data_IF_464681579412
#
_entry.id   IF_464681579412
#
_cell.length_a   1.000
_cell.length_b   1.000
_cell.length_c   1.000
_cell.angle_alpha   90.00
_cell.angle_beta   90.00
_cell.angle_gamma   90.00
#
_symmetry.space_group_name_H-M   'P 1'
#
loop_
_entity.id
_entity.type
_entity.pdbx_description
1 polymer ?
#
# COMPACT_ATOMS: atom_id res chain seq x y z
N UNK A 1 10.30 49.44 -22.11
CA UNK A 1 10.85 48.21 -21.21
C UNK A 1 12.44 47.24 -21.84
N UNK A 2 13.54 47.72 -21.46
CA UNK A 2 14.39 47.35 -22.27
C UNK A 2 14.60 45.94 -22.21
N UNK A 3 14.74 45.20 -23.38
CA UNK A 3 14.73 43.82 -23.70
C UNK A 3 16.80 43.99 -22.99
N UNK A 4 17.19 42.79 -22.14
CA UNK A 4 18.81 43.11 -21.72
C UNK A 4 19.21 41.71 -23.10
N UNK A 5 19.74 42.46 -23.51
CA UNK A 5 20.38 40.97 -25.08
C UNK A 5 21.39 40.40 -24.05
N UNK A 6 21.17 38.88 -23.93
CA UNK A 6 21.75 37.73 -23.54
C UNK A 6 21.01 36.71 -22.38
N UNK A 7 19.58 36.95 -22.36
CA UNK A 7 19.11 36.11 -21.68
C UNK A 7 18.52 34.98 -22.68
N UNK A 8 18.58 33.91 -22.87
CA UNK A 8 18.09 33.00 -23.87
C UNK A 8 16.78 32.70 -23.82
N UNK A 9 16.07 32.90 -24.65
CA UNK A 9 14.30 33.03 -24.60
C UNK A 9 14.45 31.24 -24.36
N UNK A 10 13.45 31.14 -23.73
CA UNK A 10 13.50 29.49 -22.91
C UNK A 10 11.92 29.69 -22.98
N UNK A 11 11.31 28.41 -23.00
CA UNK A 11 9.74 28.14 -23.29
C UNK A 11 9.46 26.80 -21.90
N UNK A 12 8.64 27.08 -21.11
CA UNK A 12 7.99 26.53 -19.93
C UNK A 12 6.72 26.00 -20.19
N UNK A 13 6.52 24.45 -19.94
CA UNK A 13 5.54 23.44 -20.35
C UNK A 13 5.09 23.01 -18.78
N UNK A 14 4.12 24.00 -18.11
CA UNK A 14 4.03 23.53 -16.55
C UNK A 14 2.89 22.29 -16.65
N UNK A 15 3.38 21.48 -15.61
CA UNK A 15 2.55 19.88 -15.81
C UNK A 15 1.78 20.00 -14.26
N UNK A 16 2.83 20.01 -12.79
CA UNK A 16 1.80 20.53 -11.90
C UNK A 16 2.65 21.24 -10.77
N UNK A 17 3.01 21.88 -9.61
CA UNK A 17 3.54 22.34 -8.61
C UNK A 17 3.51 21.03 -7.39
N UNK A 18 4.84 21.36 -6.76
CA UNK A 18 4.67 20.80 -5.81
C UNK A 18 4.61 21.54 -4.45
N UNK A 19 4.81 20.92 -3.41
CA UNK A 19 3.98 21.51 -2.07
C UNK A 19 4.79 22.50 -1.18
N UNK A 20 6.15 22.86 -1.67
CA UNK A 20 6.55 24.28 -2.03
C UNK A 20 6.37 25.27 -2.62
N UNK A 21 5.82 24.97 -3.79
CA UNK A 21 4.95 26.37 -4.76
C UNK A 21 6.31 25.92 -5.96
N UNK A 22 6.92 24.91 -6.39
CA UNK A 22 7.97 24.58 -7.15
C UNK A 22 6.68 24.23 -8.78
N UNK A 23 7.13 24.96 -9.79
CA UNK A 23 6.10 24.18 -11.07
C UNK A 23 7.24 23.26 -11.45
N UNK A 24 6.26 22.02 -11.69
CA UNK A 24 7.37 20.79 -12.48
C UNK A 24 6.14 21.05 -14.04
N UNK A 25 7.60 20.76 -14.52
CA UNK A 25 7.34 20.79 -16.12
C UNK A 25 8.49 20.96 -16.81
N UNK A 26 8.25 20.90 -18.12
CA UNK A 26 9.62 20.84 -19.54
C UNK A 26 10.11 22.30 -19.46
N UNK A 27 11.48 22.54 -19.56
CA UNK A 27 12.04 23.56 -20.03
C UNK A 27 12.46 23.34 -21.61
N UNK A 28 12.09 23.92 -22.46
CA UNK A 28 13.03 24.36 -23.35
C UNK A 28 13.70 25.46 -23.93
N UNK A 29 15.23 25.33 -24.49
CA UNK A 29 15.65 26.17 -24.48
C UNK A 29 16.13 26.08 -26.18
N UNK A 30 16.03 27.21 -26.72
CA UNK A 30 16.58 27.00 -28.24
C UNK A 30 15.48 25.70 -28.98
N UNK A 31 14.53 25.20 -28.48
CA UNK A 31 13.79 24.11 -29.14
C UNK A 31 14.09 23.02 -28.33
N UNK A 32 15.09 22.52 -27.61
CA UNK A 32 16.04 21.60 -27.04
C UNK A 32 15.26 21.71 -25.58
N UNK A 33 14.81 20.60 -25.15
CA UNK A 33 14.39 20.00 -23.68
C UNK A 33 15.34 19.91 -23.18
N UNK A 34 15.35 20.38 -21.91
CA UNK A 34 16.53 20.01 -20.90
C UNK A 34 16.75 19.12 -20.30
N UNK A 35 15.49 18.55 -19.81
CA UNK A 35 15.53 17.29 -19.23
C UNK A 35 16.20 16.27 -19.92
N UNK A 36 16.15 16.17 -21.67
CA UNK A 36 16.75 15.40 -22.44
C UNK A 36 18.27 15.23 -22.18
N UNK A 37 18.40 16.93 -22.78
CA UNK A 37 19.27 17.03 -22.81
C UNK A 37 20.46 16.99 -21.48
N UNK A 38 20.11 17.02 -19.78
CA UNK A 38 20.78 16.51 -19.17
C UNK A 38 20.86 14.45 -18.66
N UNK A 39 20.19 14.28 -18.99
CA UNK A 39 19.79 12.89 -19.48
C UNK A 39 21.09 12.08 -20.28
N UNK A 40 20.95 13.05 -21.64
CA UNK A 40 22.14 12.74 -22.90
C UNK A 40 23.41 12.53 -22.66
N UNK A 41 23.72 13.84 -21.84
CA UNK A 41 24.53 14.26 -21.22
C UNK A 41 25.22 13.67 -20.01
N UNK A 42 24.72 12.48 -19.54
CA UNK A 42 24.66 12.09 -18.41
C UNK A 42 25.00 12.42 -16.89
N UNK A 43 24.38 14.00 -16.66
CA UNK A 43 24.26 14.68 -15.65
C UNK A 43 22.97 13.65 -14.73
N UNK A 44 22.04 13.66 -15.11
CA UNK A 44 20.62 12.93 -14.78
C UNK A 44 20.54 11.18 -15.11
N UNK A 45 19.45 11.16 -14.48
CA UNK A 45 18.60 9.64 -15.00
C UNK A 45 17.00 10.11 -14.96
N UNK A 46 16.74 8.98 -15.93
CA UNK A 46 15.17 9.13 -15.92
C UNK A 46 14.61 8.84 -14.64
N UNK A 47 13.42 9.49 -14.34
CA UNK A 47 12.59 9.26 -13.12
C UNK A 47 11.27 8.52 -14.08
N UNK A 48 10.33 7.52 -13.30
CA UNK A 48 9.68 6.62 -13.14
C UNK A 48 8.38 8.21 -14.22
N UNK A 49 8.27 8.91 -13.17
CA UNK A 49 7.04 10.19 -13.51
C UNK A 49 6.80 10.51 -14.88
N UNK A 50 8.11 10.43 -15.58
CA UNK A 50 8.90 10.92 -17.32
C UNK A 50 7.60 9.71 -18.03
N UNK A 51 7.17 8.28 -17.72
CA UNK A 51 6.79 7.18 -18.13
C UNK A 51 5.35 7.84 -18.92
N UNK A 52 4.71 8.85 -17.86
CA UNK A 52 4.06 9.19 -18.86
C UNK A 52 3.40 10.60 -19.84
N UNK A 53 4.89 11.28 -19.76
CA UNK A 53 5.12 12.47 -20.55
C UNK A 53 5.69 12.39 -22.07
N UNK A 54 5.10 12.96 -22.74
CA UNK A 54 5.43 12.84 -24.21
C UNK A 54 6.97 12.77 -24.30
N UNK A 55 7.67 13.11 -23.77
CA UNK A 55 9.09 13.38 -24.13
C UNK A 55 9.82 11.66 -23.42
N UNK A 56 8.99 10.72 -22.83
CA UNK A 56 9.39 9.30 -22.52
C UNK A 56 11.09 8.50 -23.35
N UNK A 57 10.17 8.76 -24.39
CA UNK A 57 10.51 7.63 -25.47
C UNK A 57 11.84 8.62 -25.72
N UNK A 58 12.12 9.78 -25.93
CA UNK A 58 13.44 10.63 -25.91
C UNK A 58 14.67 10.75 -24.90
N UNK A 59 13.96 11.02 -23.92
CA UNK A 59 14.73 10.79 -22.19
C UNK A 59 15.08 8.97 -22.28
N UNK A 60 14.44 8.24 -22.65
CA UNK A 60 14.95 6.95 -22.57
C UNK A 60 16.05 6.49 -23.34
N UNK A 61 15.89 7.24 -24.61
CA UNK A 61 17.10 7.33 -25.69
C UNK A 61 17.94 7.72 -25.01
N UNK A 62 18.27 9.04 -24.89
CA UNK A 62 19.17 9.66 -23.92
C UNK A 62 19.92 8.91 -22.85
N UNK A 63 19.10 8.30 -21.46
CA UNK A 63 19.75 7.85 -20.77
C UNK A 63 20.85 5.78 -21.53
N UNK A 64 20.07 5.74 -22.38
CA UNK A 64 20.84 4.39 -22.83
C UNK A 64 21.92 4.58 -23.39
N UNK A 65 22.09 6.20 -24.29
CA UNK A 65 23.35 6.47 -25.11
C UNK A 65 24.27 7.19 -23.73
N UNK A 66 23.78 7.73 -22.47
CA UNK A 66 24.44 8.00 -21.34
C UNK A 66 24.93 6.87 -20.72
N UNK A 67 24.27 5.68 -20.71
CA UNK A 67 24.72 4.22 -20.07
C UNK A 67 26.11 3.79 -20.99
N UNK A 68 26.03 3.59 -21.96
CA UNK A 68 27.08 3.01 -22.55
C UNK A 68 28.33 4.01 -22.90
N UNK A 69 28.17 5.24 -22.57
CA UNK A 69 29.64 6.07 -22.05
C UNK A 69 29.89 6.05 -21.09
N UNK A 70 29.33 5.29 -19.89
CA UNK A 70 30.14 5.15 -18.96
C UNK A 70 30.53 6.50 -17.76
N UNK A 71 30.40 7.23 -18.48
CA UNK A 71 30.66 8.54 -17.58
C UNK A 71 29.76 9.03 -16.21
N UNK A 72 30.56 10.62 -15.61
CA UNK A 72 29.78 10.97 -14.56
C UNK A 72 28.64 9.53 -13.88
N UNK A 73 27.30 10.70 -13.80
CA UNK A 73 26.33 9.31 -12.78
C UNK A 73 26.28 8.18 -13.19
N UNK A 74 26.82 7.31 -14.25
CA UNK A 74 27.21 6.22 -14.84
C UNK A 74 28.77 5.39 -14.99
N UNK A 75 29.21 6.53 -14.19
CA UNK A 75 30.86 5.87 -14.11
C UNK A 75 31.08 4.68 -13.30
N UNK A 76 30.14 3.94 -12.43
CA UNK A 76 30.13 2.89 -11.64
C UNK A 76 28.87 1.94 -12.12
N UNK A 77 28.92 1.49 -13.34
CA UNK A 77 27.27 1.06 -13.97
C UNK A 77 27.58 -0.33 -13.71
N UNK A 78 26.97 -1.54 -13.56
CA UNK A 78 27.03 -2.99 -13.31
C UNK A 78 25.81 -3.15 -14.56
N UNK A 79 26.31 -3.58 -15.68
CA UNK A 79 25.07 -4.58 -16.46
C UNK A 79 24.57 -5.94 -15.62
N UNK A 80 23.76 -5.77 -15.15
CA UNK A 80 22.94 -6.80 -14.76
C UNK A 80 22.27 -7.15 -16.10
N UNK A 81 22.57 -8.84 -16.58
CA UNK A 81 21.97 -9.13 -17.91
C UNK A 81 20.38 -9.46 -17.63
N UNK A 82 19.81 -8.62 -18.56
CA UNK A 82 18.31 -8.44 -18.85
C UNK A 82 17.99 -9.69 -19.84
N UNK A 83 17.62 -10.71 -19.13
CA UNK A 83 16.64 -11.58 -20.16
C UNK A 83 15.77 -11.06 -21.04
N UNK A 84 16.04 -11.75 -22.12
CA UNK A 84 15.35 -10.39 -23.91
C UNK A 84 14.17 -10.26 -23.56
N UNK A 85 13.62 -9.12 -22.86
CA UNK A 85 11.81 -8.58 -23.57
C UNK A 85 12.26 -7.82 -24.78
N UNK A 86 11.35 -9.19 -25.63
CA UNK A 86 11.09 -8.95 -26.64
C UNK A 86 10.54 -7.66 -26.90
N UNK A 87 10.54 -6.95 -27.96
CA UNK A 87 10.11 -5.80 -28.28
C UNK A 87 8.28 -5.87 -28.20
N UNK A 88 7.76 -4.87 -27.15
CA UNK A 88 6.56 -4.85 -26.78
C UNK A 88 6.12 -4.27 -28.34
N UNK A 89 5.90 -4.56 -29.21
CA UNK A 89 4.93 -3.92 -30.50
C UNK A 89 3.21 -4.18 -30.40
N UNK A 90 2.72 -3.00 -30.39
CA UNK A 90 1.23 -2.67 -30.32
C UNK A 90 0.62 -2.75 -28.76
N UNK A 91 0.55 -1.16 -28.76
CA UNK A 91 -0.60 -1.12 -27.56
C UNK A 91 -2.15 -2.00 -27.58
N UNK A 92 -2.14 -2.90 -27.08
CA UNK A 92 -3.37 -3.33 -26.56
C UNK A 92 -3.86 -2.82 -25.80
N UNK A 93 -4.96 -1.69 -25.81
CA UNK A 93 -5.43 -0.86 -24.75
C UNK A 93 -5.36 -1.79 -23.20
N UNK A 94 -4.85 -0.87 -22.19
CA UNK A 94 -4.74 -1.84 -20.81
C UNK A 94 -6.08 -2.57 -20.80
N UNK A 95 -6.08 -3.64 -20.57
CA UNK A 95 -7.19 -4.40 -20.40
C UNK A 95 -7.71 -4.07 -19.22
N UNK A 96 -8.41 -3.13 -18.42
CA UNK A 96 -8.57 -3.31 -16.62
C UNK A 96 -9.59 -4.53 -16.28
N UNK A 97 -8.60 -4.96 -15.95
CA UNK A 97 -9.08 -6.09 -14.91
C UNK A 97 -9.53 -5.75 -13.88
N UNK A 98 -10.84 -5.44 -13.54
CA UNK A 98 -10.77 -5.26 -11.98
C UNK A 98 -11.25 -6.02 -11.64
N UNK A 99 -10.16 -6.41 -10.14
CA UNK A 99 -11.12 -7.70 -9.65
C UNK A 99 -12.24 -6.63 -8.49
N UNK A 100 -13.29 -7.34 -7.79
CA UNK A 100 -13.88 -7.11 -6.54
C UNK A 100 -13.15 -7.48 -5.44
N UNK A 101 -12.83 -6.57 -4.61
CA UNK A 101 -11.99 -6.69 -3.24
C UNK A 101 -12.70 -5.97 -1.93
N UNK A 102 -12.37 -6.61 -0.71
CA UNK A 102 -12.84 -5.97 0.38
C UNK A 102 -11.58 -4.89 1.37
N UNK A 103 -11.19 -4.10 1.21
CA UNK A 103 -10.51 -3.04 2.17
C UNK A 103 -11.28 -3.12 3.57
N UNK A 104 -10.05 -3.69 4.25
CA UNK A 104 -9.81 -4.19 5.96
C UNK A 104 -9.19 -3.04 6.16
N UNK A 105 -8.24 -2.79 5.68
CA UNK A 105 -7.17 -1.70 7.15
C UNK A 105 -7.01 -0.36 5.72
N UNK A 106 -6.72 0.74 6.22
CA UNK A 106 -5.94 1.47 6.00
C UNK A 106 -4.90 2.48 6.93
N UNK A 107 -3.54 2.03 6.33
CA UNK A 107 -2.10 2.73 7.59
C UNK A 107 -1.91 3.81 6.83
N UNK A 108 -1.11 4.68 8.24
CA UNK A 108 -1.35 5.93 8.39
C UNK A 108 -0.07 6.54 7.33
N UNK A 109 0.28 5.58 6.66
CA UNK A 109 1.56 5.19 5.49
C UNK A 109 0.76 5.68 4.03
N UNK A 110 -0.17 5.83 4.55
CA UNK A 110 -1.54 5.40 2.92
C UNK A 110 -1.38 3.95 1.82
N UNK A 111 -0.81 2.72 2.51
CA UNK A 111 -1.09 1.36 2.44
C UNK A 111 -2.15 1.28 2.86
N UNK A 112 -2.89 0.25 2.03
CA UNK A 112 -4.03 -0.33 2.40
C UNK A 112 -3.99 -2.49 2.26
N UNK A 113 -4.75 -2.61 2.93
CA UNK A 113 -4.90 -4.13 2.77
C UNK A 113 -6.42 -4.46 2.26
N UNK A 114 -6.38 -5.70 1.78
CA UNK A 114 -7.60 -5.79 0.91
C UNK A 114 -7.59 -7.56 1.36
N UNK A 115 -8.81 -8.18 0.94
CA UNK A 115 -9.12 -9.11 0.49
C UNK A 115 -10.16 -9.91 -0.71
N UNK A 116 -10.01 -10.79 -1.52
CA UNK A 116 -10.39 -11.24 -2.52
C UNK A 116 -11.73 -11.26 -1.99
N UNK A 117 -12.67 -10.67 -2.77
CA UNK A 117 -14.63 -11.41 -2.67
C UNK A 117 -14.57 -12.84 -3.07
N UNK A 118 -13.83 -13.35 -4.00
CA UNK A 118 -14.29 -14.75 -4.37
C UNK A 118 -13.80 -15.88 -3.10
N UNK A 119 -12.57 -15.13 -2.52
CA UNK A 119 -12.39 -16.41 -1.73
C UNK A 119 -13.19 -15.86 0.17
N UNK A 120 -14.33 -14.81 -0.06
CA UNK A 120 -14.46 -14.73 1.18
C UNK A 120 -15.63 -15.54 1.93
N UNK A 121 -16.33 -16.45 0.81
CA UNK A 121 -16.95 -17.75 2.00
C UNK A 121 -16.09 -18.55 2.66
N UNK A 122 -14.90 -18.68 2.31
CA UNK A 122 -14.07 -19.66 2.37
C UNK A 122 -13.44 -19.18 3.86
N UNK A 123 -12.88 -18.11 4.00
CA UNK A 123 -12.52 -17.16 5.08
C UNK A 123 -13.30 -17.40 6.24
N UNK A 124 -15.31 -16.65 5.50
CA UNK A 124 -15.69 -17.27 6.89
C UNK A 124 -16.44 -18.47 7.41
N UNK A 125 -16.12 -19.57 6.99
CA UNK A 125 -16.43 -20.61 6.67
C UNK A 125 -15.17 -21.48 7.72
N UNK A 126 -13.71 -20.77 7.62
CA UNK A 126 -11.98 -21.24 8.10
C UNK A 126 -12.63 -20.16 9.50
N UNK A 127 -13.10 -19.46 9.63
CA UNK A 127 -13.31 -18.76 10.83
C UNK A 127 -14.52 -19.53 11.87
N UNK A 128 -15.32 -19.78 11.45
CA UNK A 128 -16.47 -19.94 12.18
C UNK A 128 -16.30 -21.49 12.96
N UNK A 129 -15.26 -22.73 12.09
CA UNK A 129 -15.47 -23.44 12.23
C UNK A 129 -13.65 -23.28 13.18
N UNK A 130 -12.78 -22.65 13.16
CA UNK A 130 -11.55 -22.21 13.86
C UNK A 130 -11.86 -21.97 15.24
N UNK A 131 -13.21 -20.71 15.45
CA UNK A 131 -13.72 -20.30 16.77
C UNK A 131 -14.78 -21.58 17.57
N UNK A 132 -15.43 -22.48 16.94
CA UNK A 132 -15.93 -23.40 17.61
C UNK A 132 -15.03 -24.52 17.90
N UNK A 133 -13.88 -24.91 17.36
CA UNK A 133 -13.23 -25.76 17.57
C UNK A 133 -12.28 -25.02 19.05
N UNK A 134 -11.96 -23.94 19.53
CA UNK A 134 -11.56 -23.37 20.24
C UNK A 134 -12.05 -22.72 21.16
N UNK A 135 -13.74 -22.81 21.12
CA UNK A 135 -14.51 -22.73 21.99
C UNK A 135 -14.74 -23.83 23.06
N UNK A 136 -14.99 -25.28 22.19
CA UNK A 136 -14.96 -26.70 22.76
C UNK A 136 -13.46 -26.60 23.53
N UNK A 137 -12.27 -26.36 23.03
CA UNK A 137 -10.97 -26.49 23.74
C UNK A 137 -10.54 -25.71 24.14
N UNK A 138 -10.78 -24.72 25.15
CA UNK A 138 -10.19 -23.29 25.42
C UNK A 138 -9.03 -23.02 25.33
N UNK A 139 -7.98 -22.34 25.21
CA UNK A 139 -6.76 -22.49 25.18
C UNK A 139 -6.06 -21.94 26.63
N UNK A 140 -5.57 -23.15 26.91
CA UNK A 140 -4.61 -22.42 28.26
C UNK A 140 -3.72 -21.80 28.49
N UNK A 141 -4.21 -20.98 29.83
CA UNK A 141 -3.12 -19.79 29.66
C UNK A 141 -1.72 -20.27 29.99
N UNK A 142 -0.75 -19.24 28.69
CA UNK A 142 0.87 -20.17 28.98
C UNK A 142 1.03 -20.79 28.41
N UNK A 143 0.15 -21.50 27.87
CA UNK A 143 0.39 -22.82 26.94
C UNK A 143 1.25 -22.76 25.59
N UNK A 144 1.17 -21.47 25.14
CA UNK A 144 1.76 -20.49 23.94
C UNK A 144 3.12 -19.87 24.38
N UNK A 145 4.46 -19.98 23.65
CA UNK A 145 5.23 -18.89 24.04
C UNK A 145 5.82 -18.69 23.07
N UNK A 146 5.19 -17.74 22.39
CA UNK A 146 5.20 -16.86 21.05
C UNK A 146 6.62 -16.48 20.81
N UNK A 147 6.90 -16.75 19.59
CA UNK A 147 8.20 -16.30 18.79
C UNK A 147 7.82 -15.48 17.76
N UNK A 148 9.03 -14.50 17.07
CA UNK A 148 8.83 -13.82 16.25
C UNK A 148 8.96 -14.57 14.71
N UNK A 149 7.53 -14.66 14.21
CA UNK A 149 7.61 -15.41 12.50
C UNK A 149 6.89 -16.26 13.20
N UNK A 150 6.26 -17.02 14.42
CA UNK A 150 5.55 -18.07 14.74
C UNK A 150 3.80 -17.29 14.06
N UNK A 151 2.73 -18.49 13.54
CA UNK A 151 1.51 -18.34 13.42
C UNK A 151 0.94 -18.66 14.31
N UNK A 152 -0.22 -17.69 14.85
CA UNK A 152 -0.28 -17.89 16.18
C UNK A 152 -2.36 -17.51 15.89
N UNK A 153 -3.05 -17.86 16.99
CA UNK A 153 -4.55 -16.90 16.87
C UNK A 153 -4.65 -16.68 18.39
N UNK A 154 -4.86 -14.75 17.80
CA UNK A 154 -5.12 -13.58 18.33
C UNK A 154 -6.68 -13.21 19.14
N UNK A 155 -6.93 -13.21 20.25
CA UNK A 155 -8.23 -12.89 20.26
C UNK A 155 -8.33 -11.31 20.30
N UNK A 156 -9.33 -10.56 19.37
CA UNK A 156 -9.71 -9.04 19.39
C UNK A 156 -10.27 -8.96 20.54
N UNK A 157 -10.30 -6.92 19.93
CA UNK A 157 -11.45 -6.36 20.85
C UNK A 157 -12.69 -6.73 21.31
N UNK A 158 -13.23 -7.61 20.01
CA UNK A 158 -14.50 -7.75 19.85
C UNK A 158 -14.84 -9.48 20.46
N UNK A 159 -13.44 -9.74 21.25
CA UNK A 159 -13.91 -10.91 21.42
C UNK A 159 -13.42 -12.31 21.24
N UNK A 160 -13.29 -12.27 19.62
CA UNK A 160 -12.98 -13.23 18.89
C UNK A 160 -11.82 -13.52 18.41
N UNK A 161 -11.48 -14.87 18.06
CA UNK A 161 -10.10 -15.46 17.67
C UNK A 161 -10.11 -15.10 15.96
N UNK A 162 -8.50 -14.60 16.18
CA UNK A 162 -8.40 -14.64 14.67
C UNK A 162 -7.10 -14.91 14.39
N UNK A 163 -6.54 -15.54 13.08
CA UNK A 163 -5.47 -15.83 13.04
C UNK A 163 -4.47 -14.93 12.42
N UNK A 164 -3.24 -14.69 13.29
CA UNK A 164 -2.37 -13.67 13.33
C UNK A 164 -0.78 -14.63 13.15
N UNK A 165 0.12 -13.56 12.86
CA UNK A 165 1.42 -14.29 12.82
C UNK A 165 2.47 -12.93 13.96
N UNK A 166 3.41 -13.18 14.49
CA UNK A 166 3.62 -12.75 15.73
C UNK A 166 4.85 -11.74 14.73
N UNK A 167 5.21 -10.44 15.23
CA UNK A 167 5.93 -9.46 14.23
C UNK A 167 7.03 -9.56 15.25
N UNK A 168 6.82 -9.10 16.77
CA UNK A 168 8.14 -8.84 17.67
C UNK A 168 7.15 -9.14 19.02
N UNK A 169 8.51 -10.37 19.73
CA UNK A 169 8.34 -10.14 21.15
C UNK A 169 9.06 -9.13 21.87
N UNK A 170 8.55 -8.60 22.70
CA UNK A 170 9.40 -7.29 23.76
C UNK A 170 9.70 -8.12 25.39
N UNK A 171 10.30 -7.35 25.52
CA UNK A 171 11.26 -8.08 27.19
C UNK A 171 10.20 -7.89 28.03
N UNK A 172 9.35 -7.21 27.88
CA UNK A 172 8.47 -6.47 29.01
C UNK A 172 7.05 -7.50 28.89
N UNK A 173 7.03 -8.63 27.84
CA UNK A 173 6.37 -9.42 27.48
C UNK A 173 5.07 -9.36 26.90
N UNK A 174 4.98 -7.92 25.98
CA UNK A 174 4.05 -7.10 25.20
C UNK A 174 4.94 -7.96 23.53
N UNK A 175 3.30 -8.32 22.99
CA UNK A 175 4.15 -9.26 21.79
C UNK A 175 3.28 -8.37 20.33
N UNK A 176 3.86 -7.97 19.68
CA UNK A 176 3.49 -7.37 18.17
C UNK A 176 3.12 -8.41 17.70
N UNK A 177 1.74 -8.56 17.25
CA UNK A 177 0.88 -9.09 16.58
C UNK A 177 0.43 -8.51 14.79
N UNK A 178 0.63 -9.62 13.85
CA UNK A 178 0.00 -9.12 12.45
C UNK A 178 -1.12 -9.71 12.42
N UNK A 179 -2.54 -9.30 11.87
CA UNK A 179 -3.55 -10.29 11.81
C UNK A 179 -3.63 -10.64 10.39
N UNK A 180 -3.27 -11.57 9.82
CA UNK A 180 -2.97 -12.25 8.45
C UNK A 180 -4.10 -12.65 7.48
N UNK A 181 -5.10 -12.38 7.74
CA UNK A 181 -6.35 -12.20 7.07
C UNK A 181 -7.02 -10.22 7.23
N UNK A 182 -6.75 -9.73 7.97
CA UNK A 182 -7.12 -8.23 7.98
C UNK A 182 -6.16 -7.01 7.38
N UNK A 183 -5.01 -7.82 7.53
CA UNK A 183 -4.12 -6.36 7.50
C UNK A 183 -3.59 -5.85 8.72
N UNK A 184 -4.39 -5.18 9.87
CA UNK A 184 -4.21 -4.43 11.42
C UNK A 184 -3.24 -5.09 11.46
N UNK A 185 -2.50 -4.25 12.76
CA UNK A 185 -1.75 -4.79 13.54
C UNK A 185 -2.09 -4.04 15.21
N UNK A 186 -1.32 -5.76 16.23
CA UNK A 186 -2.13 -4.80 17.44
C UNK A 186 -0.73 -5.22 18.35
N UNK A 187 -0.89 -4.67 19.35
CA UNK A 187 0.34 -5.00 20.72
C UNK A 187 -0.70 -5.74 22.04
N UNK A 188 -0.37 -7.15 22.37
CA UNK A 188 -1.67 -7.61 23.12
C UNK A 188 -0.19 -8.55 23.88
N UNK A 189 -1.11 -8.89 25.67
CA UNK A 189 -0.74 -9.91 26.05
C UNK A 189 -0.20 -11.36 25.66
N UNK A 190 0.32 -11.58 26.24
CA UNK A 190 0.33 -13.26 26.04
C UNK A 190 -0.45 -14.16 26.14
N UNK A 191 -1.20 -13.69 27.08
CA UNK A 191 -2.90 -14.63 27.50
C UNK A 191 -4.03 -13.86 26.29
N UNK A 192 -3.91 -13.36 25.20
CA UNK A 192 -4.49 -13.07 24.42
C UNK A 192 -4.14 -14.34 23.14
N UNK A 193 -3.37 -14.48 23.02
CA UNK A 193 -2.30 -15.28 22.08
C UNK A 193 -2.65 -17.00 22.71
N UNK A 194 -2.51 -17.71 21.70
CA UNK A 194 -2.92 -19.02 21.45
C UNK A 194 -1.95 -19.68 20.31
N UNK A 195 -1.96 -21.18 20.44
CA UNK A 195 -1.39 -21.58 19.13
C UNK A 195 -2.10 -22.11 18.19
N UNK A 196 -2.10 -21.71 17.00
CA UNK A 196 -2.69 -21.72 15.45
C UNK A 196 -3.04 -23.02 15.36
N UNK A 197 -4.00 -23.98 15.44
CA UNK A 197 -4.75 -25.20 15.39
C UNK A 197 -4.00 -25.63 13.68
N UNK A 198 -3.44 -26.56 13.46
CA UNK A 198 -2.97 -27.05 12.37
C UNK A 198 -3.70 -26.85 10.94
N UNK A 199 -5.32 -27.49 11.15
CA UNK A 199 -6.43 -27.24 10.57
C UNK A 199 -6.52 -26.11 10.34
N UNK A 200 -6.37 -24.97 10.63
CA UNK A 200 -6.64 -23.62 10.30
C UNK A 200 -5.51 -22.45 10.06
N UNK A 201 -3.96 -23.22 9.21
CA UNK A 201 -2.55 -22.92 8.60
C UNK A 201 -2.98 -22.36 8.14
N UNK A 202 -1.97 -21.27 7.52
CA UNK A 202 -1.61 -21.16 6.33
C UNK A 202 -1.69 -21.22 4.92
N UNK A 203 -1.08 -23.02 5.46
CA UNK A 203 -1.09 -23.91 4.33
C UNK A 203 -2.64 -24.85 3.63
N UNK A 204 -3.40 -24.34 4.63
CA UNK A 204 -5.22 -24.85 4.45
C UNK A 204 -6.12 -23.64 3.78
N UNK A 205 -5.85 -22.28 4.03
CA UNK A 205 -6.59 -21.49 3.45
C UNK A 205 -4.81 -20.38 3.60
N UNK A 206 -4.33 -19.74 2.48
CA UNK A 206 -3.37 -18.28 2.62
C UNK A 206 -4.38 -17.16 3.21
N UNK A 207 -3.21 -16.87 3.53
CA UNK A 207 -3.57 -15.37 4.44
C UNK A 207 -4.36 -13.79 4.00
N UNK A 208 -5.47 -13.81 4.13
CA UNK A 208 -6.48 -13.27 3.08
C UNK A 208 -6.35 -11.98 2.92
N UNK A 209 -5.58 -10.93 3.89
CA UNK A 209 -5.06 -9.91 3.71
C UNK A 209 -3.44 -9.35 2.70
N UNK A 210 -3.99 -8.69 1.72
CA UNK A 210 -2.63 -7.77 0.69
C UNK A 210 -3.11 -7.13 1.08
N UNK A 211 -1.32 -6.02 1.04
CA UNK A 211 -1.11 -4.84 1.33
C UNK A 211 -0.74 -4.50 -0.38
N UNK A 212 -1.43 -3.29 -0.34
CA UNK A 212 -1.49 -2.36 -1.79
C UNK A 212 -1.25 -0.62 -1.48
N UNK A 213 -0.55 -0.31 -2.56
CA UNK A 213 -0.72 1.34 -2.72
C UNK A 213 -1.14 1.83 -3.56
N UNK A 214 -1.43 3.26 -3.22
CA UNK A 214 -2.49 3.88 -4.58
C UNK A 214 -1.12 3.98 -5.53
N UNK A 215 -2.11 3.57 -6.82
CA UNK A 215 -1.33 4.03 -8.48
C UNK A 215 -1.40 5.72 -8.06
N UNK A 216 0.27 6.32 -9.09
CA UNK A 216 -0.18 7.66 -9.45
C UNK A 216 -0.43 8.69 -8.17
N UNK A 217 -0.14 8.56 -6.80
CA UNK A 217 -0.18 9.55 -6.00
C UNK A 217 1.29 9.60 -4.86
N UNK A 218 1.58 10.42 -4.42
CA UNK A 218 2.51 10.49 -3.52
C UNK A 218 1.85 10.24 -2.37
N UNK A 219 2.19 9.88 -1.18
CA UNK A 219 2.08 9.81 -0.08
C UNK A 219 2.67 11.47 0.84
N UNK A 220 1.18 12.30 1.17
CA UNK A 220 1.86 13.53 2.11
C UNK A 220 3.16 12.85 2.73
N UNK A 221 3.95 13.62 3.21
CA UNK A 221 4.83 13.86 4.67
C UNK A 221 4.64 14.90 5.15
N UNK A 222 4.77 14.58 6.46
CA UNK A 222 4.67 15.79 7.97
C UNK A 222 5.96 16.29 7.37
N UNK A 223 5.98 18.10 7.28
CA UNK A 223 6.56 18.49 7.05
C UNK A 223 6.71 19.08 8.64
N UNK A 224 7.50 18.54 9.18
CA UNK A 224 7.98 18.59 10.68
C UNK A 224 8.86 20.10 10.58
N UNK A 225 8.15 21.30 10.60
CA UNK A 225 9.11 22.82 10.64
C UNK A 225 9.97 22.76 11.84
N UNK A 226 10.96 23.22 11.28
CA UNK A 226 12.12 23.04 12.21
C UNK A 226 12.52 24.43 12.97
N UNK A 227 11.37 24.71 14.01
CA UNK A 227 10.78 25.66 14.85
C UNK A 227 10.95 25.99 16.40
N UNK A 228 12.09 26.60 17.20
CA UNK A 228 12.59 26.51 18.51
C UNK A 228 11.32 26.65 19.17
N UNK A 229 10.77 25.91 19.83
CA UNK A 229 9.78 26.02 21.01
C UNK A 229 10.34 26.08 22.55
N UNK A 230 10.42 27.19 22.68
CA UNK A 230 10.78 27.81 24.22
C UNK A 230 9.90 27.58 25.21
N UNK A 231 10.55 26.96 26.16
CA UNK A 231 9.38 25.66 27.07
C UNK A 231 8.68 26.93 28.38
N UNK A 232 7.05 27.00 27.80
CA UNK A 232 6.44 27.79 29.26
C UNK A 232 5.28 28.02 28.46
N UNK A 233 4.31 27.29 28.53
CA UNK A 233 3.11 27.28 29.58
C UNK A 233 1.83 26.11 29.28
N UNK A 234 1.51 25.70 30.34
CA UNK A 234 0.81 23.97 30.11
C UNK A 234 -0.18 24.34 29.83
N UNK A 235 -0.70 23.84 28.59
CA UNK A 235 -2.34 23.45 28.26
C UNK A 235 -2.67 22.16 28.05
N UNK A 236 -3.27 21.52 28.89
CA UNK A 236 -3.82 20.50 28.72
C UNK A 236 -4.98 19.78 27.49
N UNK A 237 -4.23 19.19 26.51
CA UNK A 237 -5.15 18.89 25.34
C UNK A 237 -6.00 17.98 25.61
N UNK A 238 -7.37 17.86 26.26
CA UNK A 238 -8.31 17.43 26.15
C UNK A 238 -8.48 16.04 24.63
N UNK A 239 -8.52 14.77 24.88
CA UNK A 239 -8.58 13.83 23.65
C UNK A 239 -9.70 14.37 22.55
N UNK A 240 -9.45 14.40 21.66
CA UNK A 240 -10.76 14.77 20.67
C UNK A 240 -11.96 13.32 20.14
N UNK A 241 -12.94 13.75 20.32
CA UNK A 241 -14.31 13.19 20.34
C UNK A 241 -14.10 11.93 18.99
N UNK A 242 -14.36 10.93 19.23
CA UNK A 242 -14.21 9.91 18.62
C UNK A 242 -15.43 9.85 17.29
N UNK A 243 -14.62 9.72 16.06
CA UNK A 243 -15.28 9.81 14.70
C UNK A 243 -16.52 8.80 15.04
N UNK A 244 -17.84 9.46 14.11
CA UNK A 244 -19.08 8.58 14.30
C UNK A 244 -18.60 7.86 13.03
N UNK A 245 -19.10 6.23 12.77
CA UNK A 245 -19.02 5.46 11.62
C UNK A 245 -19.90 6.11 11.03
N UNK A 246 -19.02 6.27 9.59
CA UNK A 246 -19.58 6.19 8.07
C UNK A 246 -20.73 5.36 7.90
N UNK A 247 -21.81 6.01 7.72
CA UNK A 247 -22.79 5.41 6.99
C UNK A 247 -22.92 5.33 5.75
N UNK A 248 -22.78 4.19 4.48
CA UNK A 248 -22.34 4.43 3.11
C UNK A 248 -23.88 4.88 2.60
N UNK A 249 -23.20 6.00 1.97
CA UNK A 249 -24.19 6.56 1.06
C UNK A 249 -24.36 5.39 -0.46
N UNK A 250 -25.70 4.90 -0.02
CA UNK A 250 -25.41 3.95 -1.59
C UNK A 250 -25.89 5.50 -2.87
N UNK A 251 -25.28 5.00 -3.92
CA UNK A 251 -25.77 5.74 -5.34
C UNK A 251 -26.91 5.48 -5.59
N UNK A 252 -28.10 6.15 -6.09
CA UNK A 252 -29.31 6.38 -6.06
C UNK A 252 -29.85 5.65 -7.22
N UNK A 253 -28.87 5.03 -8.08
CA UNK A 253 -29.18 4.15 -9.34
C UNK A 253 -29.16 2.70 -9.22
N UNK A 254 -28.57 1.80 -8.33
CA UNK A 254 -28.82 0.22 -8.11
C UNK A 254 -29.80 -0.26 -7.52
N UNK A 255 -30.98 -0.31 -8.29
CA UNK A 255 -32.11 -1.54 -8.00
C UNK A 255 -31.79 -2.50 -7.09
N UNK A 256 -31.93 -2.59 -5.85
CA UNK A 256 -32.01 -4.31 -4.82
C UNK A 256 -31.99 -5.27 -5.68
N UNK A 257 -31.28 -6.40 -5.78
CA UNK A 257 -32.27 -7.72 -6.36
C UNK A 257 -32.91 -7.62 -5.75
N UNK A 258 -33.79 -8.56 -6.73
CA UNK A 258 -35.06 -9.62 -5.93
C UNK A 258 -35.08 -9.97 -4.76
N UNK A 259 -36.03 -10.38 -3.59
CA UNK A 259 -35.32 -11.18 -2.48
C UNK A 259 -36.04 -12.64 -3.08
N UNK A 260 -35.29 -13.34 -2.81
CA UNK A 260 -35.39 -14.45 -2.73
C UNK A 260 -36.42 -15.38 -1.65
N UNK A 261 -37.48 -15.61 -1.91
CA UNK A 261 -38.69 -15.84 -1.19
C UNK A 261 -37.66 -17.68 -0.02
N UNK A 262 -38.22 -17.43 1.68
CA UNK A 262 -37.71 -18.34 1.85
C UNK A 262 -37.81 -20.08 1.34
N UNK A 263 -37.01 -20.74 1.37
CA UNK A 263 -37.44 -22.51 0.79
C UNK A 263 -37.96 -23.02 2.12
N UNK A 264 -39.44 -23.14 2.07
CA UNK A 264 -40.01 -23.92 2.48
C UNK A 264 -39.67 -25.64 3.20
N UNK A 265 -39.41 -25.84 4.48
CA UNK A 265 -38.86 -26.94 4.82
C UNK A 265 -39.44 -28.43 4.15
N UNK A 266 -38.32 -29.17 3.71
CA UNK A 266 -38.37 -30.78 3.54
C UNK A 266 -39.06 -31.15 4.51
N UNK A 267 -40.08 -32.20 4.01
CA UNK A 267 -40.71 -33.67 4.94
C UNK A 267 -39.92 -34.22 5.30
N UNK A 268 -39.65 -34.30 6.25
CA UNK A 268 -38.91 -36.28 6.91
C UNK A 268 -39.60 -36.98 6.56
N UNK A 269 -38.34 -38.33 6.06
CA UNK A 269 -39.27 -39.42 5.84
C UNK A 269 -39.11 -39.78 7.31
#
# INVERSE_FOLDING_TARGET
>A
ARVIPGIPQVEVEVESMDKAGNFIGWLHIEGVNLSVALVEQALSRVHFTAERSPYCKALLAAQDAAKQRKEKVWSHYEETPVEEVVPVLEEKERTANYKPVFVTEITDDLHFYVQDVETGAQLEKLMENMRAEVGTHPPVEGSFTPRRGDFCIAKFVDGEWYRARVEKVESGGKVHIFYIDYGNKETLPPSRLAPLPPAFSPRVLPPQATEYTFAFIQVPQDVSTGGHVNPGSGSRCDPAPRPQPWAPTVPPDLKPPPRVPPVAPRPTP
#
